data_IF_975343916196
#
_entry.id   IF_975343916196
#
_cell.length_a   1.000
_cell.length_b   1.000
_cell.length_c   1.000
_cell.angle_alpha   90.00
_cell.angle_beta   90.00
_cell.angle_gamma   90.00
#
_symmetry.space_group_name_H-M   'P 1'
#
loop_
_entity.id
_entity.type
_entity.pdbx_description
1 polymer ?
#
# COMPACT_ATOMS: atom_id res chain seq x y z
N UNK A 1 17.16 2.55 5.78
CA UNK A 1 17.10 1.02 5.21
C UNK A 1 15.76 0.17 5.35
N UNK A 2 15.60 0.16 6.72
CA UNK A 2 14.44 -0.10 7.57
C UNK A 2 13.32 -0.32 7.05
N UNK A 3 12.79 1.36 7.48
CA UNK A 3 11.93 1.86 7.32
C UNK A 3 10.96 1.51 5.50
N UNK A 4 11.92 1.43 5.44
CA UNK A 4 11.35 1.35 3.53
C UNK A 4 10.91 -0.31 3.21
N UNK A 5 11.13 -1.31 4.23
CA UNK A 5 10.94 -2.91 3.90
C UNK A 5 9.43 -2.76 4.90
N UNK A 6 9.15 -2.39 6.04
CA UNK A 6 7.78 -2.15 6.64
C UNK A 6 6.37 -2.21 5.74
N UNK A 7 6.80 -0.84 4.65
CA UNK A 7 5.17 -0.74 4.23
C UNK A 7 4.73 -1.62 3.64
N UNK A 8 5.48 -2.30 2.50
CA UNK A 8 4.82 -3.42 2.28
C UNK A 8 4.13 -4.32 3.40
N UNK A 9 4.49 -4.66 3.97
CA UNK A 9 4.17 -5.78 5.75
C UNK A 9 2.60 -4.89 6.10
N UNK A 10 2.59 -3.36 6.55
CA UNK A 10 2.07 -2.95 7.04
C UNK A 10 0.73 -2.53 6.22
N UNK A 11 0.57 -2.51 5.05
CA UNK A 11 -0.35 -3.00 3.89
C UNK A 11 -1.04 -4.51 4.10
N UNK A 12 -0.05 -5.71 3.82
CA UNK A 12 -0.34 -6.66 3.67
C UNK A 12 -1.53 -6.75 5.36
N UNK A 13 -1.10 -6.69 6.11
CA UNK A 13 -1.82 -6.33 7.56
C UNK A 13 -3.02 -6.06 7.64
N UNK A 14 -3.64 -4.52 7.07
CA UNK A 14 -4.61 -4.25 6.74
C UNK A 14 -5.32 -4.68 5.90
N UNK A 15 -5.00 -5.40 4.59
CA UNK A 15 -5.38 -6.06 3.86
C UNK A 15 -6.48 -7.45 4.26
N UNK A 16 -5.45 -7.99 5.47
CA UNK A 16 -5.57 -8.78 5.93
C UNK A 16 -6.96 -8.86 6.94
N UNK A 17 -6.85 -8.08 8.06
CA UNK A 17 -7.67 -7.21 8.61
C UNK A 17 -9.26 -7.14 7.76
N UNK A 18 -9.45 -6.35 6.92
CA UNK A 18 -10.45 -6.26 6.25
C UNK A 18 -11.10 -7.15 5.79
N UNK A 19 -10.49 -8.43 5.31
CA UNK A 19 -10.93 -9.90 4.78
C UNK A 19 -11.44 -10.88 5.87
N UNK A 20 -10.95 -10.35 7.48
CA UNK A 20 -11.25 -10.93 8.15
C UNK A 20 -12.63 -10.31 8.93
N UNK A 21 -12.59 -8.99 8.99
CA UNK A 21 -14.28 -8.57 9.01
C UNK A 21 -15.08 -8.36 7.99
N UNK A 22 -15.01 -8.87 6.75
CA UNK A 22 -15.87 -8.93 5.94
C UNK A 22 -16.37 -10.65 6.43
N UNK A 23 -15.79 -11.33 6.29
CA UNK A 23 -15.66 -12.75 6.63
C UNK A 23 -16.54 -12.80 7.66
N UNK A 24 -15.85 -12.53 8.60
CA UNK A 24 -16.85 -12.22 10.34
C UNK A 24 -18.48 -11.67 9.87
N UNK A 25 -18.46 -10.58 9.31
CA UNK A 25 -19.73 -10.31 8.93
C UNK A 25 -20.72 -11.47 8.21
N UNK A 26 -19.99 -12.20 7.78
CA UNK A 26 -20.82 -13.44 7.35
C UNK A 26 -20.88 -14.34 8.04
N UNK A 27 -19.84 -14.89 8.57
CA UNK A 27 -20.70 -15.77 9.91
C UNK A 27 -21.44 -15.39 10.90
N UNK A 28 -21.15 -13.89 11.25
CA UNK A 28 -22.33 -13.80 12.43
C UNK A 28 -23.70 -13.80 11.96
N UNK A 29 -23.53 -12.43 10.81
CA UNK A 29 -24.83 -11.90 10.42
C UNK A 29 -25.43 -13.11 9.56
N UNK A 30 -25.01 -13.32 8.37
CA UNK A 30 -25.79 -14.20 7.27
C UNK A 30 -24.90 -15.92 6.62
N UNK A 31 -25.49 -16.65 8.29
CA UNK A 31 -24.64 -17.82 8.48
C UNK A 31 -24.44 -18.51 7.23
N UNK A 32 -25.91 -18.56 6.85
CA UNK A 32 -26.35 -19.42 5.78
C UNK A 32 -25.30 -19.45 4.13
N UNK A 33 -25.29 -18.30 4.49
CA UNK A 33 -24.26 -18.11 2.69
C UNK A 33 -22.65 -17.91 3.12
N UNK A 34 -22.30 -18.03 4.78
CA UNK A 34 -20.63 -17.95 5.07
C UNK A 34 -19.56 -18.62 4.01
N UNK A 35 -19.85 -19.87 3.76
CA UNK A 35 -18.93 -20.67 3.42
C UNK A 35 -18.56 -19.91 2.15
N UNK A 36 -19.92 -20.03 1.24
CA UNK A 36 -19.78 -19.60 -0.30
C UNK A 36 -19.24 -18.01 -0.44
N UNK A 37 -19.73 -17.35 0.33
CA UNK A 37 -18.97 -16.11 0.36
C UNK A 37 -17.61 -15.78 1.12
N UNK A 38 -16.98 -16.52 2.01
CA UNK A 38 -15.83 -16.42 2.39
C UNK A 38 -15.05 -16.72 1.12
N UNK A 39 -15.16 -17.44 -0.28
CA UNK A 39 -14.26 -17.68 -1.01
C UNK A 39 -14.35 -16.23 -1.87
N UNK A 40 -15.73 -15.56 -2.31
CA UNK A 40 -15.75 -14.81 -2.78
C UNK A 40 -14.89 -13.85 -1.88
N UNK A 41 -14.86 -13.56 -0.76
CA UNK A 41 -14.22 -12.36 -0.06
C UNK A 41 -12.47 -12.26 -0.19
N UNK A 42 -12.12 -13.53 -0.28
CA UNK A 42 -10.71 -14.25 -0.05
C UNK A 42 -10.14 -13.77 -1.19
N UNK A 43 -11.12 -14.03 -2.38
CA UNK A 43 -10.37 -13.73 -3.63
C UNK A 43 -10.15 -11.93 -4.20
N UNK A 44 -11.16 -11.57 -3.96
CA UNK A 44 -10.95 -10.22 -3.80
C UNK A 44 -10.37 -9.69 -3.05
N UNK A 45 -9.39 -9.73 -1.53
CA UNK A 45 -8.65 -9.53 -0.78
C UNK A 45 -7.70 -9.88 -1.12
N UNK A 46 -7.12 -11.04 -2.16
CA UNK A 46 -5.88 -11.36 -2.80
C UNK A 46 -5.94 -10.20 -3.89
N UNK A 47 -6.73 -10.61 -4.82
CA UNK A 47 -6.21 -9.11 -5.93
C UNK A 47 -5.95 -7.60 -5.36
N UNK A 48 -7.00 -7.13 -4.26
CA UNK A 48 -6.32 -6.36 -4.08
C UNK A 48 -4.75 -6.09 -3.28
N UNK A 49 -4.83 -7.11 -2.39
CA UNK A 49 -3.18 -7.32 -2.09
C UNK A 49 -2.16 -7.51 -3.25
N UNK A 50 -2.55 -8.23 -4.60
CA UNK A 50 -1.49 -8.49 -5.70
C UNK A 50 -1.81 -6.67 -6.35
N UNK A 51 -2.54 -6.08 -6.69
CA UNK A 51 -3.04 -4.98 -7.15
C UNK A 51 -1.49 -3.61 -6.24
N UNK A 52 -1.83 -3.79 -5.38
CA UNK A 52 -0.68 -2.87 -4.32
C UNK A 52 0.68 -3.43 -4.78
N UNK A 53 0.84 -4.82 -4.36
CA UNK A 53 2.10 -5.26 -4.87
C UNK A 53 2.42 -5.50 -6.50
N UNK A 54 1.91 -4.57 -7.63
CA UNK A 54 2.54 -4.02 -8.58
C UNK A 54 2.13 -4.96 -9.84
N UNK A 55 1.04 -6.09 -9.32
CA UNK A 55 0.08 -6.67 -10.42
C UNK A 55 -0.90 -5.99 -11.56
N UNK A 56 -1.09 -6.46 -12.91
CA UNK A 56 -1.73 -5.68 -13.32
C UNK A 56 -3.28 -5.72 -13.24
N UNK A 57 -3.51 -6.23 -12.68
CA UNK A 57 -4.91 -6.58 -11.88
C UNK A 57 -6.18 -5.16 -11.79
N UNK A 58 -7.39 -5.34 -12.52
CA UNK A 58 -8.34 -4.59 -12.30
C UNK A 58 -9.32 -4.29 -11.25
N UNK A 59 -8.93 -3.29 -10.21
CA UNK A 59 -9.46 -3.58 -8.89
C UNK A 59 -11.72 -3.17 -9.28
N UNK A 60 -11.72 -2.44 -10.54
CA UNK A 60 -12.92 -2.26 -11.26
C UNK A 60 -13.68 -3.91 -10.81
N UNK A 61 -12.90 -4.36 -11.82
CA UNK A 61 -13.15 -6.14 -12.06
C UNK A 61 -13.38 -7.27 -11.07
N UNK A 62 -12.34 -6.81 -10.14
CA UNK A 62 -12.37 -7.35 -8.84
C UNK A 62 -13.74 -7.30 -7.80
N UNK A 63 -14.00 -5.95 -7.56
CA UNK A 63 -15.16 -5.33 -7.14
C UNK A 63 -16.19 -6.00 -8.04
N UNK A 64 -16.63 -5.66 -9.05
CA UNK A 64 -17.61 -6.04 -9.73
C UNK A 64 -17.76 -7.95 -9.18
N UNK A 65 -16.48 -8.87 -9.76
CA UNK A 65 -16.40 -10.40 -9.63
C UNK A 65 -17.26 -10.78 -8.35
N UNK A 66 -16.62 -9.86 -6.94
CA UNK A 66 -16.99 -10.39 -5.75
C UNK A 66 -18.58 -9.79 -5.95
N UNK A 67 -19.14 -8.82 -5.82
CA UNK A 67 -20.50 -8.36 -6.26
C UNK A 67 -21.49 -9.88 -7.22
N UNK A 68 -21.15 -9.72 -7.87
CA UNK A 68 -21.44 -11.13 -9.27
C UNK A 68 -21.81 -12.46 -8.16
N UNK A 69 -20.73 -12.62 -7.87
CA UNK A 69 -20.60 -13.87 -6.72
C UNK A 69 -21.78 -13.82 -5.29
N UNK A 70 -21.93 -12.73 -5.01
CA UNK A 70 -22.69 -12.27 -3.87
C UNK A 70 -24.36 -12.12 -4.06
N UNK A 71 -24.54 -12.17 -5.17
CA UNK A 71 -25.86 -11.67 -5.86
C UNK A 71 -27.25 -12.83 -5.87
N UNK A 72 -26.48 -13.94 -6.24
CA UNK A 72 -26.81 -15.51 -6.37
C UNK A 72 -27.08 -15.46 -4.88
N UNK A 73 -26.06 -15.06 -4.28
CA UNK A 73 -26.07 -16.28 -2.36
C UNK A 73 -27.66 -15.14 -1.69
N UNK A 74 -27.49 -13.99 -2.14
CA UNK A 74 -28.57 -12.98 -1.39
C UNK A 74 -29.78 -13.30 -1.89
N UNK A 75 -29.85 -13.14 -3.17
CA UNK A 75 -31.16 -13.54 -3.91
C UNK A 75 -31.79 -14.84 -3.22
N UNK A 76 -30.58 -15.98 -3.02
CA UNK A 76 -31.61 -17.43 -2.81
C UNK A 76 -31.38 -18.01 -0.88
N UNK A 77 -30.84 -17.01 -0.44
CA UNK A 77 -30.87 -17.08 1.69
C UNK A 77 -31.60 -16.37 2.11
N UNK A 78 -31.92 -14.82 1.42
CA UNK A 78 -32.26 -13.84 1.50
C UNK A 78 -33.87 -13.37 0.78
N UNK A 79 -33.80 -13.55 -0.58
CA UNK A 79 -35.06 -12.80 -1.19
C UNK A 79 -35.76 -14.26 -1.05
N UNK A 80 -35.41 -14.86 -1.47
CA UNK A 80 -36.16 -16.51 -1.75
C UNK A 80 -35.68 -17.61 -1.34
N UNK A 81 -35.90 -17.85 0.06
CA UNK A 81 -35.52 -18.87 0.53
C UNK A 81 -36.32 -20.45 0.66
N UNK A 82 -36.87 -20.66 -0.59
CA UNK A 82 -37.87 -21.51 -1.11
C UNK A 82 -36.77 -22.04 -2.02
N UNK A 83 -36.25 -21.46 -2.39
CA UNK A 83 -35.18 -22.01 -3.33
C UNK A 83 -33.74 -22.82 -2.87
N UNK A 84 -33.57 -23.59 -2.13
CA UNK A 84 -32.93 -24.08 -1.57
C UNK A 84 -32.31 -25.30 -2.81
N UNK A 85 -31.09 -25.21 -3.33
CA UNK A 85 -30.53 -26.21 -4.43
C UNK A 85 -30.73 -25.89 -6.03
N UNK A 86 -30.56 -24.81 -6.38
CA UNK A 86 -31.04 -24.06 -7.77
C UNK A 86 -29.82 -24.51 -8.76
N UNK A 87 -30.75 -25.18 -9.52
CA UNK A 87 -29.38 -25.15 -10.77
C UNK A 87 -28.10 -24.46 -10.94
N UNK A 88 -26.96 -24.93 -11.18
CA UNK A 88 -25.54 -24.24 -11.59
C UNK A 88 -26.52 -23.11 -12.77
N UNK A 89 -26.82 -23.54 -13.57
CA UNK A 89 -27.25 -22.81 -14.87
C UNK A 89 -28.50 -21.24 -14.47
N UNK A 90 -28.86 -21.31 -13.37
CA UNK A 90 -30.01 -20.47 -12.44
C UNK A 90 -28.81 -19.18 -12.01
N UNK A 91 -28.23 -19.93 -11.25
CA UNK A 91 -27.18 -19.05 -10.32
C UNK A 91 -26.22 -18.58 -11.40
N UNK A 92 -25.66 -18.72 -12.43
CA UNK A 92 -24.87 -17.80 -13.28
C UNK A 92 -25.94 -16.98 -14.20
N UNK A 93 -27.13 -16.84 -14.52
CA UNK A 93 -28.05 -16.28 -14.85
C UNK A 93 -28.02 -14.89 -13.75
N UNK A 94 -28.19 -15.07 -12.62
CA UNK A 94 -28.30 -14.35 -11.74
C UNK A 94 -27.46 -13.43 -11.75
N UNK A 95 -25.96 -13.87 -11.77
CA UNK A 95 -24.47 -13.39 -12.14
C UNK A 95 -24.39 -12.35 -13.07
N UNK A 96 -24.99 -12.65 -14.68
CA UNK A 96 -25.01 -12.41 -15.30
C UNK A 96 -26.18 -10.87 -15.34
N UNK A 97 -27.43 -10.96 -14.58
CA UNK A 97 -27.96 -10.05 -14.65
C UNK A 97 -28.14 -9.19 -13.26
N UNK A 98 -27.15 -9.52 -12.09
CA UNK A 98 -26.94 -8.62 -11.42
C UNK A 98 -26.18 -6.89 -11.98
N UNK A 99 -25.23 -6.81 -12.72
CA UNK A 99 -25.92 -5.51 -13.44
C UNK A 99 -26.70 -4.86 -13.94
N UNK A 100 -27.50 -5.18 -14.83
CA UNK A 100 -28.69 -4.71 -15.34
C UNK A 100 -29.95 -4.20 -13.97
N UNK A 101 -30.24 -5.58 -13.08
CA UNK A 101 -31.15 -5.55 -12.22
C UNK A 101 -30.59 -4.19 -11.16
N UNK A 102 -29.10 -4.01 -10.58
CA UNK A 102 -28.26 -3.28 -9.85
C UNK A 102 -28.94 -3.70 -8.22
N UNK A 103 -29.41 -4.93 -7.64
CA UNK A 103 -29.97 -5.56 -6.67
C UNK A 103 -29.21 -4.22 -5.39
N UNK A 104 -27.71 -4.71 -5.52
CA UNK A 104 -27.32 -3.82 -4.38
C UNK A 104 -27.38 -2.12 -4.59
N UNK A 105 -28.22 -1.71 -5.55
CA UNK A 105 -28.31 0.03 -5.91
C UNK A 105 -26.20 0.42 -6.47
N UNK A 106 -26.32 1.75 -5.99
CA UNK A 106 -25.04 2.41 -6.00
C UNK A 106 -23.84 2.00 -5.24
N UNK A 107 -24.04 0.88 -4.43
CA UNK A 107 -22.71 0.68 -3.61
C UNK A 107 -21.82 0.18 -4.32
N UNK A 108 -21.68 -1.18 -5.63
CA UNK A 108 -20.73 -1.46 -5.97
C UNK A 108 -20.00 -0.28 -6.75
N UNK A 109 -20.59 0.65 -7.15
CA UNK A 109 -19.50 2.16 -8.07
C UNK A 109 -19.32 2.74 -6.92
N UNK A 110 -19.29 3.13 -5.59
CA UNK A 110 -18.98 3.29 -4.73
C UNK A 110 -18.00 2.73 -4.05
N UNK A 111 -17.89 1.52 -3.55
CA UNK A 111 -16.67 0.62 -3.31
C UNK A 111 -15.53 0.52 -4.59
N UNK A 112 -15.93 0.55 -5.77
CA UNK A 112 -14.65 0.93 -7.04
C UNK A 112 -14.52 1.98 -6.58
N UNK A 113 -15.18 3.26 -6.57
CA UNK A 113 -14.46 4.50 -6.85
C UNK A 113 -13.47 4.84 -5.38
N UNK A 114 -13.56 4.08 -3.72
CA UNK A 114 -13.32 4.11 -2.73
C UNK A 114 -12.28 3.48 -2.79
N UNK A 115 -12.21 2.33 -3.41
CA UNK A 115 -11.20 1.03 -3.36
C UNK A 115 -9.92 1.97 -4.18
N UNK A 116 -10.13 2.50 -5.99
CA UNK A 116 -9.37 3.13 -6.76
C UNK A 116 -9.23 4.32 -6.38
N UNK A 117 -9.48 5.03 -5.20
CA UNK A 117 -8.86 6.62 -4.89
C UNK A 117 -8.22 6.42 -3.85
N UNK A 118 -8.17 5.22 -3.19
CA UNK A 118 -6.92 5.14 -2.18
C UNK A 118 -6.28 3.75 -2.40
N UNK A 119 -5.93 2.94 -3.15
CA UNK A 119 -5.33 1.96 -3.45
C UNK A 119 -4.13 2.36 -4.77
N UNK A 120 -4.94 3.28 -5.58
CA UNK A 120 -3.81 4.20 -6.77
C UNK A 120 -2.38 4.86 -6.17
N UNK A 121 -2.93 5.35 -5.47
CA UNK A 121 -1.95 6.02 -4.77
C UNK A 121 -1.12 5.40 -3.70
N UNK A 122 -1.36 4.39 -3.18
CA UNK A 122 -0.87 3.60 -2.39
C UNK A 122 0.12 2.61 -2.94
N UNK A 123 -0.18 2.19 -4.10
CA UNK A 123 0.73 1.07 -4.87
C UNK A 123 1.60 2.33 -5.71
N UNK A 124 1.48 3.42 -6.50
CA UNK A 124 2.45 4.62 -6.91
C UNK A 124 3.40 4.96 -5.58
N UNK A 125 3.14 5.18 -4.10
CA UNK A 125 3.90 5.53 -3.35
C UNK A 125 4.69 4.41 -2.67
N UNK A 126 4.67 3.00 -2.57
CA UNK A 126 5.11 1.70 -2.66
C UNK A 126 6.48 1.73 -4.14
N UNK A 127 5.99 1.85 -5.04
CA UNK A 127 6.70 1.74 -6.28
C UNK A 127 7.56 3.09 -5.62
N UNK A 128 7.50 4.29 -5.54
CA UNK A 128 8.21 5.94 -5.03
C UNK A 128 9.61 4.99 -4.06
N UNK A 129 8.87 4.15 -3.26
CA UNK A 129 9.84 4.05 -2.32
C UNK A 129 10.99 2.62 -2.75
N UNK A 130 10.49 2.06 -3.54
CA UNK A 130 11.61 0.71 -4.24
C UNK A 130 12.87 1.86 -5.12
N UNK A 131 11.73 2.81 -5.72
CA UNK A 131 12.56 3.65 -6.65
C UNK A 131 13.98 4.15 -5.60
N UNK A 132 13.51 5.05 -4.43
CA UNK A 132 14.32 5.56 -3.73
C UNK A 132 15.34 4.57 -3.06
N UNK A 133 15.09 3.41 -2.72
CA UNK A 133 16.05 2.13 -2.35
C UNK A 133 16.77 2.12 -3.40
N UNK A 134 16.05 1.66 -4.82
CA UNK A 134 17.59 1.53 -5.64
C UNK A 134 18.69 2.56 -6.26
N UNK A 135 18.16 4.27 -5.84
CA UNK A 135 19.07 5.31 -6.36
C UNK A 135 19.79 5.00 -4.97
N UNK A 136 19.51 4.91 -3.96
CA UNK A 136 20.31 4.70 -2.71
C UNK A 136 21.74 3.68 -3.00
N UNK A 137 21.08 2.37 -3.10
CA UNK A 137 21.51 1.02 -3.63
C UNK A 137 23.14 1.72 -5.01
N UNK A 138 22.79 2.20 -5.38
CA UNK A 138 22.79 2.43 -6.51
C UNK A 138 24.03 3.29 -6.61
N UNK A 139 23.41 4.48 -5.41
CA UNK A 139 24.68 5.52 -5.06
C UNK A 139 25.71 5.11 -4.17
N UNK A 140 25.46 4.09 -3.34
CA UNK A 140 26.35 3.28 -2.06
C UNK A 140 27.31 2.90 -2.86
N UNK A 141 27.21 2.01 -3.95
CA UNK A 141 28.31 1.41 -4.23
C UNK A 141 28.99 2.02 -5.67
N UNK A 142 28.56 3.13 -6.01
CA UNK A 142 29.41 4.22 -6.68
C UNK A 142 31.15 3.57 -6.51
N UNK A 143 31.34 4.03 -8.30
CA UNK A 143 32.98 3.42 -8.30
C UNK A 143 33.66 4.53 -8.80
N UNK A 144 34.73 4.92 -7.57
CA UNK A 144 35.89 5.82 -8.20
C UNK A 144 36.67 5.77 -9.30
N UNK A 145 36.79 7.15 -9.98
CA UNK A 145 37.69 6.75 -11.20
C UNK A 145 39.29 6.51 -10.34
N UNK A 146 39.90 6.49 -11.18
CA UNK A 146 41.60 6.71 -11.15
C UNK A 146 42.18 7.72 -10.54
N UNK A 147 41.89 8.62 -11.69
CA UNK A 147 41.98 9.93 -11.02
C UNK A 147 41.53 10.48 -9.23
N UNK A 148 40.34 10.21 -9.40
CA UNK A 148 39.68 10.16 -8.08
C UNK A 148 40.64 9.27 -7.15
N UNK A 149 41.24 8.52 -7.24
CA UNK A 149 41.88 7.86 -5.94
C UNK A 149 43.25 8.69 -5.72
N UNK A 150 43.75 9.09 -7.23
CA UNK A 150 45.03 9.88 -7.04
C UNK A 150 44.73 10.82 -6.31
N UNK A 151 44.11 11.78 -6.68
CA UNK A 151 43.30 12.58 -5.74
C UNK A 151 43.32 13.07 -4.60
N UNK A 152 42.87 12.33 -4.29
CA UNK A 152 42.40 11.50 -2.29
C UNK A 152 43.25 11.41 -1.79
N UNK A 153 44.15 10.30 -2.65
CA UNK A 153 45.95 9.66 -2.05
C UNK A 153 47.00 10.96 -1.91
N UNK A 154 46.41 12.03 -3.00
CA UNK A 154 47.57 13.27 -2.86
C UNK A 154 47.21 14.11 -1.83
N UNK A 155 45.49 14.19 -1.55
CA UNK A 155 45.54 15.11 -0.48
C UNK A 155 45.30 14.90 0.84
N UNK A 156 45.48 13.05 0.85
CA UNK A 156 45.32 12.94 2.34
C UNK A 156 47.04 12.30 2.80
N UNK A 157 47.40 11.64 2.01
CA UNK A 157 48.64 11.09 2.22
C UNK A 157 50.11 11.86 2.22
N UNK A 158 49.82 12.23 0.98
CA UNK A 158 51.10 13.10 0.32
C UNK A 158 52.16 13.86 1.20
N UNK A 159 51.11 14.25 2.39
CA UNK A 159 52.08 15.59 3.04
C UNK A 159 53.16 14.59 4.39
N UNK A 160 52.44 13.01 4.50
CA UNK A 160 53.10 12.33 5.42
C UNK A 160 54.17 11.97 4.73
N UNK A 161 54.36 11.43 3.06
CA UNK A 161 55.20 11.33 2.37
C UNK A 161 56.79 12.50 2.66
N UNK A 162 56.16 13.63 2.63
CA UNK A 162 57.09 14.93 2.94
C UNK A 162 57.41 15.28 4.67
N UNK A 163 57.05 13.99 5.74
CA UNK A 163 57.25 14.39 6.75
C UNK A 163 56.63 15.45 7.67
N UNK A 164 55.35 15.87 6.97
CA UNK A 164 54.12 16.70 7.33
C UNK A 164 53.11 15.40 8.16
N UNK A 165 53.19 15.01 9.05
CA UNK A 165 52.36 13.39 9.18
C UNK A 165 51.10 14.41 10.21
N UNK A 166 51.52 15.13 10.92
CA UNK A 166 50.13 15.93 11.19
C UNK A 166 49.16 16.94 10.21
N UNK A 167 49.84 17.52 8.96
CA UNK A 167 49.02 18.63 8.42
C UNK A 167 47.22 18.24 8.05
N UNK A 168 46.18 18.82 7.70
CA UNK A 168 45.09 17.99 7.76
C UNK A 168 44.72 18.97 5.89
N UNK A 169 44.05 18.68 5.07
CA UNK A 169 44.16 19.57 3.75
C UNK A 169 43.25 20.77 4.25
N UNK A 170 43.48 21.58 3.28
CA UNK A 170 42.74 23.16 3.33
C UNK A 170 41.21 22.72 3.31
N UNK A 171 40.41 23.05 3.56
CA UNK A 171 38.45 23.23 3.25
C UNK A 171 38.22 23.16 1.63
N UNK A 172 38.69 24.45 1.28
CA UNK A 172 38.87 24.58 -0.70
C UNK A 172 39.46 23.04 -1.41
N UNK A 173 40.96 23.06 -0.89
CA UNK A 173 41.19 21.93 -1.11
C UNK A 173 40.57 20.62 -1.53
N UNK A 174 40.39 20.51 -0.15
CA UNK A 174 39.30 19.31 0.08
C UNK A 174 38.12 19.40 -0.29
N UNK A 175 37.10 19.91 -0.69
CA UNK A 175 36.09 20.10 -1.24
C UNK A 175 36.20 19.96 -3.00
N UNK A 176 37.05 20.84 -3.37
CA UNK A 176 37.67 20.41 -4.88
C UNK A 176 37.64 18.84 -4.72
N UNK A 177 38.54 18.24 -4.15
CA UNK A 177 39.16 17.19 -4.75
C UNK A 177 37.17 15.97 -4.46
N UNK A 178 36.57 15.97 -3.29
CA UNK A 178 35.69 15.12 -2.70
C UNK A 178 34.11 16.00 -4.05
N UNK A 179 33.99 17.07 -4.18
CA UNK A 179 33.08 17.01 -5.31
C UNK A 179 33.95 16.58 -6.73
N UNK A 180 34.85 16.59 -7.46
CA UNK A 180 35.60 16.11 -7.98
C UNK A 180 35.41 14.47 -8.39
N UNK A 181 35.46 13.47 -6.99
CA UNK A 181 35.08 12.61 -6.71
C UNK A 181 34.01 12.24 -6.83
N UNK A 182 32.63 12.60 -5.64
CA UNK A 182 31.27 12.50 -6.17
C UNK A 182 30.32 13.52 -7.33
N UNK A 183 31.15 13.66 -8.34
CA UNK A 183 30.19 14.81 -9.72
C UNK A 183 28.80 14.16 -10.28
N UNK A 184 29.40 12.97 -10.14
CA UNK A 184 28.19 11.86 -10.65
C UNK A 184 27.22 11.71 -9.25
N UNK A 185 27.06 11.87 -8.15
CA UNK A 185 26.44 12.17 -7.09
C UNK A 185 25.83 13.76 -7.26
N UNK A 186 26.47 14.31 -7.46
CA UNK A 186 25.90 15.78 -7.61
C UNK A 186 24.87 15.86 -8.90
N UNK A 187 24.91 15.65 -9.73
CA UNK A 187 24.00 15.42 -10.67
C UNK A 187 22.45 14.90 -10.59
N UNK A 188 22.48 13.90 -9.37
CA UNK A 188 21.11 13.42 -8.79
C UNK A 188 21.03 14.35 -7.61
N UNK A 189 21.34 14.89 -6.86
CA UNK A 189 20.75 15.86 -6.03
C UNK A 189 19.21 17.02 -6.55
N UNK A 190 19.33 17.75 -7.56
CA UNK A 190 17.94 18.39 -8.33
C UNK A 190 17.14 17.03 -7.97
N UNK A 191 17.28 16.12 -8.71
CA UNK A 191 16.49 14.95 -9.11
C UNK A 191 15.61 13.97 -7.55
N UNK A 192 16.65 14.23 -6.91
CA UNK A 192 16.45 13.43 -5.31
C UNK A 192 15.68 14.13 -4.74
N UNK A 193 15.58 15.55 -4.31
CA UNK A 193 15.28 16.58 -3.70
C UNK A 193 13.58 16.58 -4.26
N UNK A 194 13.71 16.56 -5.77
CA UNK A 194 12.14 16.79 -6.75
C UNK A 194 11.43 15.39 -5.69
N UNK A 195 12.23 13.86 -5.94
CA UNK A 195 11.40 13.20 -5.89
C UNK A 195 11.04 13.20 -4.09
N UNK A 196 11.59 13.42 -3.17
CA UNK A 196 11.80 13.49 -1.66
C UNK A 196 10.28 14.35 -1.43
N UNK A 197 10.16 15.66 -2.30
CA UNK A 197 9.24 16.65 -2.61
C UNK A 197 7.90 15.94 -2.75
N UNK A 198 7.89 15.16 -4.03
CA UNK A 198 6.64 14.48 -4.77
C UNK A 198 6.14 13.32 -3.75
N UNK A 199 6.96 12.80 -3.06
CA UNK A 199 6.61 11.82 -2.10
C UNK A 199 5.72 12.11 -0.82
N UNK A 200 6.14 13.37 -0.50
CA UNK A 200 6.05 13.99 0.52
C UNK A 200 4.33 14.43 -0.10
N UNK A 201 4.33 15.12 -1.46
CA UNK A 201 2.83 15.56 -1.52
C UNK A 201 2.04 13.94 -1.55
N UNK A 202 2.28 13.31 -2.58
CA UNK A 202 1.57 11.79 -2.32
C UNK A 202 0.66 11.78 -0.85
N UNK A 203 1.77 11.38 0.03
CA UNK A 203 1.68 10.98 1.55
C UNK A 203 0.23 12.07 1.65
N UNK A 204 0.69 12.82 2.01
CA UNK A 204 -0.39 14.00 2.20
C UNK A 204 -1.83 13.80 1.31
N UNK A 205 -1.21 13.33 0.26
CA UNK A 205 -3.07 13.12 -0.52
C UNK A 205 -3.76 12.08 0.03
N UNK A 206 -2.47 11.26 0.73
CA UNK A 206 -3.39 9.67 0.85
C UNK A 206 -4.32 9.86 2.16
N UNK A 207 -3.61 10.82 3.07
CA UNK A 207 -4.34 11.15 4.45
C UNK A 207 -5.94 11.38 3.98
N UNK A 208 -6.31 12.01 2.99
CA UNK A 208 -7.50 12.32 3.09
C UNK A 208 -8.28 11.64 2.58
N UNK A 209 -9.58 12.09 2.49
CA UNK A 209 -11.15 11.44 2.71
C UNK A 209 -11.16 9.75 2.47
N UNK A 210 -10.12 9.35 1.00
CA UNK A 210 -9.70 7.81 0.90
C UNK A 210 -8.40 7.22 1.60
N UNK A 211 -8.26 7.34 2.60
CA UNK A 211 -7.06 6.55 3.71
C UNK A 211 -7.65 5.23 3.33
N UNK A 212 -6.79 4.30 3.08
CA UNK A 212 -6.69 3.03 2.59
C UNK A 212 -7.12 2.07 3.94
N UNK A 213 -6.28 2.50 5.42
CA UNK A 213 -7.20 1.70 6.16
C UNK A 213 -8.34 2.14 6.13
N UNK A 214 -8.93 3.41 6.63
CA UNK A 214 -10.13 3.27 6.39
C UNK A 214 -11.40 2.70 5.32
N UNK A 215 -11.07 3.02 4.16
CA UNK A 215 -11.79 2.63 3.23
C UNK A 215 -11.47 0.93 2.94
N UNK A 216 -10.47 0.14 3.52
CA UNK A 216 -10.62 -1.20 3.60
C UNK A 216 -11.60 -2.07 4.62
N UNK A 217 -11.00 -1.18 5.74
CA UNK A 217 -11.90 -1.83 6.82
C UNK A 217 -13.00 -1.13 7.39
N UNK A 218 -13.67 -0.38 6.38
CA UNK A 218 -14.78 0.19 6.01
C UNK A 218 -15.58 -1.01 5.22
N UNK A 219 -15.18 -1.79 4.46
CA UNK A 219 -15.39 -2.67 3.24
C UNK A 219 -17.12 -3.76 3.62
N UNK A 220 -16.63 -3.97 4.79
CA UNK A 220 -17.47 -5.03 5.57
C UNK A 220 -18.98 -4.13 5.83
N UNK A 221 -19.16 -2.86 6.28
CA UNK A 221 -19.90 -2.21 6.31
C UNK A 221 -21.04 -1.89 5.27
N UNK A 222 -20.21 -1.45 3.99
CA UNK A 222 -20.37 -1.34 2.83
C UNK A 222 -21.75 -2.69 2.34
N UNK A 223 -20.86 -4.11 2.27
CA UNK A 223 -21.41 -5.16 2.40
C UNK A 223 -22.47 -5.42 2.32
N UNK A 224 -22.40 -5.23 4.76
CA UNK A 224 -23.93 -4.88 4.88
C UNK A 224 -24.75 -4.15 4.62
N UNK A 225 -24.48 -3.09 4.22
CA UNK A 225 -25.80 -2.36 3.30
C UNK A 225 -26.15 -2.55 2.21
N UNK A 226 -25.60 -2.85 1.06
CA UNK A 226 -25.81 -3.74 -0.09
C UNK A 226 -26.58 -4.76 -0.08
N UNK A 227 -26.67 -5.59 1.14
CA UNK A 227 -27.18 -6.85 1.19
C UNK A 227 -28.80 -6.57 1.93
N UNK A 228 -28.40 -5.76 2.95
CA UNK A 228 -29.64 -4.83 3.61
C UNK A 228 -30.60 -4.22 2.43
N UNK A 229 -30.27 -3.56 1.52
CA UNK A 229 -30.54 -2.77 0.19
C UNK A 229 -31.58 -3.75 -0.51
N UNK A 230 -31.19 -4.78 -0.83
CA UNK A 230 -31.15 -5.91 -2.14
C UNK A 230 -32.53 -6.39 -1.17
N UNK A 231 -32.28 -6.86 0.36
CA UNK A 231 -33.30 -7.31 0.89
C UNK A 231 -34.72 -6.81 0.73
N UNK A 232 -34.07 -5.09 1.32
CA UNK A 232 -35.62 -4.38 1.23
C UNK A 232 -35.89 -4.61 -0.15
N UNK A 233 -35.52 -4.94 -1.10
CA UNK A 233 -36.16 -4.86 -2.29
C UNK A 233 -36.58 -6.12 -3.04
N UNK A 234 -36.51 -7.22 -2.15
CA UNK A 234 -36.83 -8.13 -2.53
C UNK A 234 -37.64 -8.34 -3.47
N UNK A 235 -39.05 -8.21 -3.24
CA UNK A 235 -40.20 -8.43 -3.88
C UNK A 235 -40.20 -8.10 -4.90
N UNK A 236 -39.81 -6.55 -5.58
CA UNK A 236 -39.54 -5.85 -6.73
C UNK A 236 -38.35 -7.06 -7.04
N UNK A 237 -37.04 -6.99 -6.76
CA UNK A 237 -35.75 -7.86 -7.58
C UNK A 237 -36.71 -9.52 -8.12
N UNK A 238 -37.40 -10.45 -7.29
CA UNK A 238 -38.00 -11.18 -7.83
C UNK A 238 -38.65 -11.54 -8.98
N UNK A 239 -39.63 -10.05 -8.69
CA UNK A 239 -40.12 -10.23 -10.39
C UNK A 239 -39.53 -9.55 -11.49
N UNK A 240 -38.63 -8.38 -11.05
CA UNK A 240 -37.66 -8.78 -12.10
C UNK A 240 -37.17 -9.70 -12.82
N UNK A 241 -36.06 -10.57 -11.73
CA UNK A 241 -35.59 -11.94 -11.71
C UNK A 241 -35.94 -12.68 -12.70
N UNK A 242 -37.33 -12.89 -12.43
CA UNK A 242 -38.27 -14.12 -13.10
C UNK A 242 -38.33 -13.72 -14.08
N UNK A 243 -38.46 -12.08 -14.76
CA UNK A 243 -38.81 -12.15 -16.59
C UNK A 243 -37.31 -12.16 -16.76
N UNK A 244 -36.40 -12.15 -16.39
CA UNK A 244 -34.86 -11.90 -17.30
C UNK A 244 -34.53 -13.76 -17.35
N UNK A 245 -33.95 -14.23 -15.76
CA UNK A 245 -33.91 -15.47 -15.65
C UNK A 245 -35.03 -16.75 -15.92
N UNK A 246 -36.00 -16.31 -15.77
CA UNK A 246 -37.39 -17.44 -15.68
C UNK A 246 -37.79 -17.88 -14.52
N UNK A 247 -38.50 -18.83 -14.52
CA UNK A 247 -38.53 -19.60 -12.96
C UNK A 247 -37.89 -20.30 -12.87
N UNK A 248 -37.73 -20.40 -11.49
CA UNK A 248 -36.00 -21.34 -11.20
C UNK A 248 -36.79 -22.40 -11.42
N UNK A 249 -35.53 -23.68 -11.86
CA UNK A 249 -35.69 -24.81 -11.90
C UNK A 249 -34.72 -25.55 -11.01
N UNK A 250 -36.06 -26.05 -10.16
CA UNK A 250 -35.71 -27.03 -9.29
C UNK A 250 -35.33 -28.48 -9.64
N UNK A 251 -33.47 -28.65 -8.98
CA UNK A 251 -33.23 -29.88 -9.36
C UNK A 251 -34.18 -31.51 -8.70
N UNK A 252 -33.94 -32.12 -9.11
CA UNK A 252 -35.14 -33.20 -8.90
C UNK A 252 -34.35 -33.75 -7.31
N UNK A 253 -35.33 -33.36 -6.31
CA UNK A 253 -34.38 -33.46 -5.11
C UNK A 253 -34.38 -35.03 -4.86
N UNK A 254 -33.22 -35.15 -3.55
CA UNK A 254 -33.17 -36.15 -2.65
C UNK A 254 -33.76 -35.08 -1.18
N UNK A 255 -34.33 -35.74 -0.76
CA UNK A 255 -35.18 -35.03 0.31
C UNK A 255 -34.09 -35.52 1.78
N UNK A 256 -33.66 -34.62 2.45
CA UNK A 256 -33.32 -34.80 3.71
C UNK A 256 -33.67 -34.00 4.66
N UNK A 257 -34.95 -34.23 5.87
CA UNK A 257 -35.69 -33.03 6.00
C UNK A 257 -34.32 -33.43 7.78
N UNK A 258 -33.49 -32.41 8.50
CA UNK A 258 -33.39 -31.72 9.27
C UNK A 258 -33.43 -30.80 10.08
N UNK A 259 -34.40 -30.96 10.93
CA UNK A 259 -35.03 -30.20 11.68
C UNK A 259 -33.92 -29.41 12.76
N UNK A 260 -33.85 -27.66 12.59
CA UNK A 260 -32.83 -27.30 13.79
C UNK A 260 -33.22 -26.59 14.67
N UNK A 261 -33.21 -26.90 15.29
CA UNK A 261 -33.63 -26.38 16.84
C UNK A 261 -33.36 -24.89 16.87
N UNK A 262 -34.10 -23.94 17.94
CA UNK A 262 -33.82 -22.43 17.86
C UNK A 262 -33.53 -22.48 19.43
N UNK A 263 -32.24 -22.13 19.85
CA UNK A 263 -31.85 -21.77 21.65
C UNK A 263 -31.15 -20.40 21.42
N UNK A 264 -31.80 -19.07 21.84
CA UNK A 264 -31.32 -17.91 21.84
C UNK A 264 -29.99 -18.42 22.48
N UNK A 265 -28.97 -17.06 22.62
CA UNK A 265 -28.18 -17.11 23.48
C UNK A 265 -27.70 -15.33 22.54
N UNK A 266 -27.83 -14.25 23.31
CA UNK A 266 -27.23 -13.08 23.43
C UNK A 266 -25.65 -13.27 23.67
N UNK A 267 -24.64 -13.16 22.86
CA UNK A 267 -23.32 -12.87 23.40
C UNK A 267 -22.73 -11.29 22.64
N UNK A 268 -22.69 -10.18 23.15
CA UNK A 268 -22.31 -9.06 22.81
C UNK A 268 -20.84 -9.11 22.83
N UNK A 269 -20.41 -9.15 21.64
CA UNK A 269 -18.77 -8.84 21.70
C UNK A 269 -18.39 -7.54 22.27
N UNK A 270 -18.00 -6.34 22.98
CA UNK A 270 -17.79 -5.56 23.11
C UNK A 270 -16.27 -5.54 22.54
N UNK A 271 -16.15 -5.17 21.51
CA UNK A 271 -15.40 -4.62 20.46
C UNK A 271 -14.16 -3.76 21.52
N UNK A 272 -13.48 -4.50 22.45
CA UNK A 272 -12.53 -3.30 22.85
C UNK A 272 -11.57 -3.20 21.19
N UNK A 273 -11.76 -2.18 21.78
CA UNK A 273 -10.38 -0.78 20.82
C UNK A 273 -9.38 -1.37 21.47
N UNK A 274 -8.26 -1.80 20.07
CA UNK A 274 -6.99 -2.00 20.87
C UNK A 274 -6.68 -0.49 21.55
N UNK A 275 -6.02 -0.14 22.12
CA UNK A 275 -4.66 0.92 22.51
C UNK A 275 -4.07 1.36 21.43
N UNK A 276 -4.27 2.42 20.49
CA UNK A 276 -3.45 2.80 19.91
C UNK A 276 -2.68 2.27 19.21
N UNK A 277 -3.10 1.22 18.82
CA UNK A 277 -2.31 0.81 17.26
C UNK A 277 -1.66 1.52 16.25
N UNK A 278 -0.51 1.65 16.09
CA UNK A 278 0.85 2.50 15.45
C UNK A 278 -0.71 2.90 13.83
N UNK A 279 -1.37 3.54 13.28
CA UNK A 279 -2.09 3.46 12.29
C UNK A 279 -0.78 3.62 11.17
N UNK A 280 -1.13 3.12 9.78
CA UNK A 280 -0.34 3.10 8.63
C UNK A 280 -0.17 4.15 8.09
N UNK A 281 -1.13 5.55 8.95
CA UNK A 281 -1.01 7.18 8.56
C UNK A 281 0.28 7.72 9.74
N UNK A 282 0.06 6.93 10.78
CA UNK A 282 1.01 7.63 11.24
C UNK A 282 2.75 7.44 11.05
N UNK A 283 2.51 6.12 10.77
CA UNK A 283 3.78 5.21 10.03
C UNK A 283 4.32 6.34 8.99
N UNK A 284 3.40 5.97 8.11
CA UNK A 284 3.76 6.91 7.03
C UNK A 284 4.52 8.61 7.16
N UNK A 285 4.01 9.18 7.93
CA UNK A 285 4.38 10.47 8.55
C UNK A 285 5.69 10.49 8.84
N UNK A 286 5.99 9.58 9.98
CA UNK A 286 7.20 9.64 10.72
C UNK A 286 8.64 9.31 9.76
N UNK A 287 8.27 8.16 8.54
CA UNK A 287 8.84 8.29 7.91
C UNK A 287 9.27 8.92 7.00
N UNK A 288 8.21 10.08 6.22
CA UNK A 288 8.59 11.49 5.13
C UNK A 288 9.34 12.40 6.48
N UNK A 289 8.47 12.83 7.30
CA UNK A 289 9.80 13.63 8.24
C UNK A 289 10.97 12.87 8.70
N UNK A 290 11.27 11.95 8.55
CA UNK A 290 12.60 11.54 8.54
C UNK A 290 13.49 11.15 7.27
N UNK A 291 12.81 11.73 5.74
CA UNK A 291 13.18 11.65 4.97
C UNK A 291 13.51 13.14 4.41
N UNK A 292 12.95 13.54 5.27
CA UNK A 292 12.83 15.31 4.77
C UNK A 292 14.83 15.77 5.17
N UNK A 293 15.00 15.06 6.68
CA UNK A 293 16.46 15.39 7.11
C UNK A 293 17.64 15.19 5.77
N UNK A 294 17.02 14.24 5.27
CA UNK A 294 18.50 13.55 3.79
C UNK A 294 17.92 14.23 2.73
N UNK A 295 16.87 15.51 2.30
CA UNK A 295 17.18 15.90 1.07
C UNK A 295 17.85 16.68 0.24
N UNK A 296 18.99 17.13 1.07
CA UNK A 296 19.63 17.61 0.81
C UNK A 296 20.90 16.99 0.72
N UNK A 297 21.01 15.45 0.75
CA UNK A 297 21.94 14.60 1.27
C UNK A 297 23.18 14.65 0.25
N UNK A 298 22.82 14.19 -1.13
CA UNK A 298 23.55 14.62 -2.03
C UNK A 298 24.69 15.44 -2.44
N UNK A 299 23.93 16.77 -2.39
CA UNK A 299 24.35 17.89 -2.83
C UNK A 299 25.33 18.52 -1.50
N UNK A 300 25.07 17.92 -0.04
CA UNK A 300 26.20 18.08 0.75
C UNK A 300 26.69 17.47 1.69
N UNK A 301 27.41 15.79 0.92
CA UNK A 301 27.85 15.27 1.56
C UNK A 301 29.14 15.69 1.57
N UNK A 302 29.89 16.39 -0.10
CA UNK A 302 31.21 16.70 0.29
C UNK A 302 31.64 17.50 1.43
N UNK A 303 30.66 18.48 1.32
CA UNK A 303 30.59 19.79 2.64
C UNK A 303 30.79 19.49 3.99
N UNK A 304 29.69 18.22 4.19
CA UNK A 304 30.01 17.15 5.55
C UNK A 304 31.13 16.65 5.64
N UNK A 305 31.17 16.10 4.83
CA UNK A 305 32.77 14.91 4.99
C UNK A 305 33.85 15.78 5.07
N UNK A 306 34.18 16.98 4.32
CA UNK A 306 35.30 17.76 4.31
C UNK A 306 35.20 18.46 5.57
N UNK A 307 33.87 19.03 5.95
CA UNK A 307 33.94 20.04 7.83
C UNK A 307 34.55 18.90 8.80
N UNK A 308 33.63 17.92 8.89
CA UNK A 308 33.66 16.62 9.80
C UNK A 308 34.91 16.02 10.19
N UNK A 309 35.41 15.90 8.95
CA UNK A 309 36.57 14.76 9.15
C UNK A 309 38.22 14.63 8.68
N UNK A 310 37.62 15.73 7.21
CA UNK A 310 38.70 15.62 6.75
C UNK A 310 39.67 16.99 6.41
N UNK A 311 39.05 18.51 6.29
CA UNK A 311 39.81 19.34 6.26
C UNK A 311 40.27 20.16 7.81
N UNK A 312 41.33 20.83 7.69
CA UNK A 312 41.67 21.73 8.88
C UNK A 312 40.73 22.71 9.13
N UNK A 313 40.28 23.00 10.59
CA UNK A 313 39.63 24.09 11.19
C UNK A 313 40.05 24.96 10.71
N UNK A 314 39.34 26.03 10.31
CA UNK A 314 39.74 27.94 10.38
C UNK A 314 40.51 28.04 11.10
N UNK A 315 41.77 29.01 10.52
CA UNK A 315 42.63 29.54 11.53
C UNK A 315 43.80 28.56 11.79
N UNK A 316 43.83 27.21 11.08
CA UNK A 316 45.10 26.30 11.36
C UNK A 316 46.18 26.36 9.98
N UNK A 317 47.45 26.17 10.22
CA UNK A 317 47.48 25.71 8.75
C UNK A 317 47.64 24.33 8.46
N UNK A 318 47.06 24.47 6.94
CA UNK A 318 46.58 23.89 6.32
C UNK A 318 47.60 22.89 4.96
N UNK A 319 47.36 22.09 4.31
CA UNK A 319 47.59 21.31 3.04
C UNK A 319 47.13 21.52 1.62
N UNK A 320 47.38 22.38 1.28
CA UNK A 320 46.94 22.78 0.03
C UNK A 320 47.12 21.55 -1.38
N UNK A 321 47.81 21.10 -1.24
CA UNK A 321 48.34 19.56 -2.01
C UNK A 321 50.02 19.91 -3.07
N UNK A 322 50.46 20.98 -1.97
CA UNK A 322 52.24 21.59 -2.59
C UNK A 322 53.21 21.67 -1.28
N UNK A 323 52.35 22.61 -0.17
CA UNK A 323 52.85 23.07 0.48
C UNK A 323 52.02 23.26 1.80
N UNK A 324 52.55 23.71 3.49
CA UNK A 324 51.75 23.99 4.21
C UNK A 324 51.14 25.82 3.86
N UNK A 325 49.87 26.20 4.08
CA UNK A 325 49.67 27.82 4.39
C UNK A 325 49.46 27.58 5.66
N UNK A 326 49.70 28.81 5.69
CA UNK A 326 48.42 29.43 7.06
C UNK A 326 46.82 30.42 6.06
N UNK A 327 45.93 29.95 6.90
CA UNK A 327 44.74 30.38 6.34
C UNK A 327 44.35 31.79 7.22
#
# INVERSE_FOLDING_TARGET
>A
MFLFFFFPETFETVIRQAENYTISLFRTTYRNMAAEASTAVKELFTDIGLFVLNSELSIEESVHRFFDALFPLVYNHLINPGLTDIAVDYSECLRMARKDLSPFGSIPKISVSQMVKSLVPSRIFLQALNLGIEVINTTDHLQYTKECHRALLKMQYCPHCQGLTQSKPCMGYCLNVIRGCLASMVEIDPHWREYIRSLEQLSNKMQETFDIEKVLLNFHSLVNEAVMLAQKNGPKLSVQVNKVCGHPSRKAGQSSDQVLDTSKEKILPKVTRPDTEETLSSKRNEFIDSLRLYRTFYGAVADQLCASELAAPDGLSCWNGVDLVKR
#
